data_IF_282028555910
#
_entry.id   IF_282028555910
#
_cell.length_a   1.000
_cell.length_b   1.000
_cell.length_c   1.000
_cell.angle_alpha   90.00
_cell.angle_beta   90.00
_cell.angle_gamma   90.00
#
_symmetry.space_group_name_H-M   'P 1'
#
loop_
_entity.id
_entity.type
_entity.pdbx_description
1 polymer ?
#
# COMPACT_ATOMS: atom_id res chain seq x y z
N UNK A 1 -3.13 -29.54 20.58
CA UNK A 1 -3.43 -29.61 19.13
C UNK A 1 -4.49 -29.87 18.28
N UNK A 2 -4.86 -31.34 19.05
CA UNK A 2 -5.91 -32.20 18.29
C UNK A 2 -7.51 -31.36 18.35
N UNK A 3 -7.55 -30.32 19.23
CA UNK A 3 -9.13 -29.44 19.41
C UNK A 3 -8.86 -27.95 19.50
N UNK A 4 -7.55 -27.48 19.51
CA UNK A 4 -7.20 -26.16 19.46
C UNK A 4 -6.68 -25.84 18.05
N UNK A 5 -7.19 -25.23 17.58
CA UNK A 5 -6.69 -24.29 15.90
C UNK A 5 -6.44 -22.94 16.43
N UNK A 6 -5.55 -22.56 15.58
CA UNK A 6 -5.10 -21.26 15.19
C UNK A 6 -4.98 -20.83 14.16
N UNK A 7 -6.30 -20.08 13.68
CA UNK A 7 -6.36 -19.53 12.18
C UNK A 7 -5.95 -18.12 11.77
N UNK A 8 -4.91 -17.64 11.27
CA UNK A 8 -4.83 -16.82 11.01
C UNK A 8 -6.09 -15.84 10.07
N UNK A 9 -5.52 -14.63 10.65
CA UNK A 9 -6.33 -13.09 10.03
C UNK A 9 -6.02 -11.93 9.77
N UNK A 10 -6.40 -11.30 8.33
CA UNK A 10 -6.24 -10.14 8.50
C UNK A 10 -7.43 -9.46 8.68
N UNK A 11 -6.95 -8.23 9.08
CA UNK A 11 -7.78 -6.96 9.48
C UNK A 11 -7.53 -5.39 9.33
N UNK A 12 -8.95 -5.03 8.39
CA UNK A 12 -8.63 -3.69 8.05
C UNK A 12 -9.01 -2.69 8.87
N UNK A 13 -8.68 -1.97 9.14
CA UNK A 13 -9.49 -0.96 10.38
C UNK A 13 -7.75 0.21 10.06
N UNK A 14 -8.35 1.63 10.44
CA UNK A 14 -7.62 2.64 10.70
C UNK A 14 -7.66 2.95 12.06
N UNK A 15 -6.59 2.73 12.89
CA UNK A 15 -6.26 3.08 14.23
C UNK A 15 -5.38 4.75 13.99
N UNK A 16 -6.02 6.14 13.94
CA UNK A 16 -5.34 6.68 14.13
C UNK A 16 -4.67 7.05 15.51
N UNK A 17 -3.30 8.16 15.44
CA UNK A 17 -2.60 8.06 16.81
C UNK A 17 -3.15 9.21 17.59
N UNK A 18 -4.18 9.02 18.03
CA UNK A 18 -4.86 9.62 19.11
C UNK A 18 -3.97 9.23 21.10
N UNK A 19 -3.75 10.71 21.66
CA UNK A 19 -4.00 10.08 22.99
C UNK A 19 -4.86 10.70 23.78
N UNK A 20 -4.79 9.16 24.08
CA UNK A 20 -6.27 9.08 25.77
C UNK A 20 -5.44 9.24 26.92
N UNK A 21 -6.11 9.83 27.96
CA UNK A 21 -5.65 10.08 29.39
C UNK A 21 -5.96 8.36 29.83
N UNK A 22 -6.53 7.21 29.39
CA UNK A 22 -6.49 6.20 29.76
C UNK A 22 -5.55 5.42 28.46
N UNK A 23 -4.02 4.64 29.14
CA UNK A 23 -3.39 4.42 27.52
C UNK A 23 -4.15 3.07 26.90
N UNK A 24 -5.45 2.31 27.61
CA UNK A 24 -6.41 1.13 26.84
C UNK A 24 -7.17 1.81 26.20
N UNK A 25 -7.48 3.10 25.82
CA UNK A 25 -8.85 3.53 24.94
C UNK A 25 -8.14 3.89 23.70
N UNK A 26 -8.72 2.99 22.82
CA UNK A 26 -8.29 3.14 21.26
C UNK A 26 -9.24 3.98 20.67
N UNK A 27 -9.10 4.56 19.13
CA UNK A 27 -10.13 5.61 18.67
C UNK A 27 -10.04 4.45 17.57
N UNK A 28 -11.17 4.47 17.02
CA UNK A 28 -11.12 3.67 15.70
C UNK A 28 -11.75 4.12 14.36
N UNK A 29 -11.94 4.07 13.16
CA UNK A 29 -12.64 4.06 12.57
C UNK A 29 -14.00 3.55 12.28
N UNK A 30 -14.97 3.44 11.57
CA UNK A 30 -16.01 2.47 11.92
C UNK A 30 -15.95 1.29 10.96
N UNK A 31 -15.54 1.83 10.02
CA UNK A 31 -15.18 0.53 8.60
C UNK A 31 -14.29 -0.45 9.65
N UNK A 32 -14.45 -1.64 9.46
CA UNK A 32 -13.38 -2.58 9.55
C UNK A 32 -14.32 -4.06 8.60
N UNK A 33 -12.61 -4.89 8.12
CA UNK A 33 -12.96 -5.70 7.71
C UNK A 33 -12.19 -7.08 8.25
N UNK A 34 -12.83 -8.42 8.79
CA UNK A 34 -12.16 -9.40 9.73
C UNK A 34 -11.84 -10.56 8.87
N UNK A 35 -11.34 -10.72 7.88
CA UNK A 35 -11.29 -12.23 7.14
C UNK A 35 -10.48 -13.29 8.19
N UNK A 36 -10.91 -14.57 8.34
CA UNK A 36 -10.20 -15.19 9.59
C UNK A 36 -10.22 -16.53 8.20
N UNK A 37 -9.11 -17.80 8.07
CA UNK A 37 -8.57 -18.06 7.53
C UNK A 37 -9.38 -20.05 8.02
N UNK A 38 -10.74 -20.22 7.08
CA UNK A 38 -11.49 -21.13 7.81
C UNK A 38 -11.04 -22.37 7.54
N UNK A 39 -9.88 -22.71 6.96
CA UNK A 39 -9.33 -24.33 7.26
C UNK A 39 -8.71 -24.63 8.33
N UNK A 40 -8.35 -23.70 9.34
CA UNK A 40 -7.47 -23.80 10.29
C UNK A 40 -8.24 -24.05 11.39
N UNK A 41 -9.70 -23.62 11.58
CA UNK A 41 -10.51 -23.97 12.43
C UNK A 41 -10.55 -25.61 12.67
N UNK A 42 -10.96 -25.64 14.19
CA UNK A 42 -10.83 -27.22 14.64
C UNK A 42 -12.04 -27.20 14.66
N UNK A 43 -12.97 -28.00 14.04
CA UNK A 43 -14.72 -28.22 14.62
C UNK A 43 -15.24 -27.02 13.74
N UNK A 44 -16.66 -26.91 14.38
CA UNK A 44 -17.34 -26.08 13.86
C UNK A 44 -16.73 -24.34 13.45
N UNK A 45 -16.85 -23.72 12.33
CA UNK A 45 -16.72 -22.70 12.46
C UNK A 45 -17.71 -21.59 13.51
N UNK A 46 -17.36 -20.42 14.43
CA UNK A 46 -18.05 -20.05 15.19
C UNK A 46 -18.83 -19.04 14.41
N UNK A 47 -19.84 -18.72 14.81
CA UNK A 47 -20.72 -17.51 14.10
C UNK A 47 -20.55 -16.18 15.45
N UNK A 48 -19.42 -15.93 14.49
CA UNK A 48 -19.26 -14.20 15.24
C UNK A 48 -19.63 -12.67 14.28
N UNK A 49 -20.60 -11.76 14.84
CA UNK A 49 -21.01 -10.83 14.03
C UNK A 49 -19.45 -10.14 13.78
N UNK A 50 -19.10 -9.64 12.35
CA UNK A 50 -18.33 -9.18 11.72
C UNK A 50 -17.03 -10.29 11.65
N UNK A 51 -17.19 -11.20 11.37
CA UNK A 51 -15.94 -12.06 11.33
C UNK A 51 -16.24 -12.79 9.80
N UNK A 52 -15.71 -12.48 8.80
CA UNK A 52 -15.53 -13.49 7.94
C UNK A 52 -14.34 -14.69 7.48
N UNK A 53 -15.28 -15.35 7.72
CA UNK A 53 -14.36 -16.91 7.37
C UNK A 53 -14.05 -17.34 6.10
N UNK A 54 -12.59 -16.92 5.32
CA UNK A 54 -11.99 -17.06 3.92
C UNK A 54 -11.51 -18.40 3.96
N UNK A 55 -11.86 -18.85 2.52
CA UNK A 55 -11.04 -19.99 1.77
C UNK A 55 -9.73 -19.79 1.26
N UNK A 56 -9.32 -18.33 1.18
CA UNK A 56 -8.34 -17.84 0.73
C UNK A 56 -7.92 -16.72 1.18
N UNK A 57 -7.53 -16.74 2.37
CA UNK A 57 -6.98 -15.72 3.57
C UNK A 57 -6.09 -14.79 2.56
N UNK A 58 -5.33 -15.49 2.09
CA UNK A 58 -4.13 -15.02 1.13
C UNK A 58 -4.15 -13.46 0.25
N UNK A 59 -5.77 -14.21 -0.61
CA UNK A 59 -6.06 -13.01 -1.55
C UNK A 59 -6.83 -12.13 -0.48
N UNK A 60 -7.20 -12.10 0.59
CA UNK A 60 -7.77 -10.81 1.75
C UNK A 60 -6.54 -9.83 1.41
N UNK A 61 -5.27 -10.78 2.46
CA UNK A 61 -4.16 -10.02 2.64
C UNK A 61 -3.46 -9.66 1.66
N UNK A 62 -3.45 -9.76 0.56
CA UNK A 62 -3.06 -9.07 -0.51
C UNK A 62 -3.67 -8.02 -1.20
N UNK A 63 -5.54 -8.33 -0.96
CA UNK A 63 -6.62 -7.15 -1.62
C UNK A 63 -5.37 -5.95 -0.65
N UNK A 64 -5.78 -6.40 1.06
CA UNK A 64 -5.53 -4.64 1.72
C UNK A 64 -3.85 -4.50 1.23
N UNK A 65 -3.08 -5.21 0.95
CA UNK A 65 -1.73 -4.76 0.93
C UNK A 65 -1.98 -3.73 -0.19
N UNK A 66 -2.47 -4.40 -1.69
CA UNK A 66 -2.22 -3.45 -2.73
C UNK A 66 -3.23 -2.58 -2.95
N UNK A 67 -4.51 -2.63 -1.86
CA UNK A 67 -4.98 -1.49 -2.35
C UNK A 67 -5.25 -0.50 -1.39
N UNK A 68 -5.23 -0.82 -0.15
CA UNK A 68 -4.96 0.20 0.94
C UNK A 68 -3.81 0.65 1.04
N UNK A 69 -2.88 -0.54 1.34
CA UNK A 69 -1.74 0.20 1.72
C UNK A 69 -0.54 0.51 0.42
N UNK A 70 -0.78 0.20 -0.11
CA UNK A 70 -0.44 0.82 -1.39
C UNK A 70 -1.19 2.29 -1.52
N UNK A 71 -2.35 2.50 -1.73
CA UNK A 71 -2.91 3.97 -1.94
C UNK A 71 -2.12 4.98 -0.77
N UNK A 72 -2.21 4.28 0.63
CA UNK A 72 -1.46 5.42 1.77
C UNK A 72 -0.14 5.85 0.93
N UNK A 73 0.71 4.66 0.89
CA UNK A 73 2.21 4.71 0.82
C UNK A 73 2.20 5.90 -0.50
N UNK A 74 1.85 5.62 -1.62
CA UNK A 74 1.73 6.54 -2.30
C UNK A 74 1.61 7.98 -1.90
N UNK A 75 0.24 8.49 -1.62
CA UNK A 75 -0.52 9.44 -0.94
C UNK A 75 0.56 10.03 -0.02
N UNK A 76 1.18 9.11 0.80
CA UNK A 76 2.23 9.73 1.58
C UNK A 76 3.71 10.54 0.78
N UNK A 77 3.94 9.86 -0.07
CA UNK A 77 5.58 10.27 -0.83
C UNK A 77 4.96 11.28 -1.60
N UNK A 78 3.70 11.43 -2.50
CA UNK A 78 3.21 12.37 -3.51
C UNK A 78 3.50 13.32 -2.30
N UNK A 79 2.59 13.29 -1.54
CA UNK A 79 2.17 14.46 -0.18
C UNK A 79 3.24 15.11 0.18
N UNK A 80 4.50 14.40 0.77
CA UNK A 80 5.93 14.57 0.98
C UNK A 80 6.75 15.26 0.05
N UNK A 81 6.63 14.94 -1.50
CA UNK A 81 7.09 15.73 -2.12
C UNK A 81 6.62 17.20 -2.68
N UNK A 82 5.09 17.30 -2.45
CA UNK A 82 4.15 18.69 -2.19
C UNK A 82 4.54 19.26 -0.70
N UNK A 83 4.97 19.25 0.06
CA UNK A 83 5.34 19.38 1.26
C UNK A 83 4.08 19.60 2.25
N UNK A 84 2.91 18.48 2.36
CA UNK A 84 1.96 18.44 3.04
C UNK A 84 2.26 17.78 4.03
N UNK A 85 1.61 17.44 4.97
CA UNK A 85 1.69 17.09 6.48
C UNK A 85 0.91 15.78 6.66
N UNK A 86 -0.07 15.76 5.79
CA UNK A 86 -1.26 14.50 6.14
C UNK A 86 -1.27 14.37 5.10
N UNK A 87 -2.05 12.53 5.34
CA UNK A 87 -2.95 12.26 4.50
C UNK A 87 -4.01 13.09 3.81
N UNK A 88 -5.14 13.54 4.50
CA UNK A 88 -6.28 14.04 4.21
C UNK A 88 -5.55 15.17 3.31
N UNK A 89 -4.45 15.66 3.66
CA UNK A 89 -4.33 17.52 2.92
C UNK A 89 -3.50 16.56 1.66
N UNK A 90 -2.65 15.45 1.54
CA UNK A 90 -2.35 15.11 0.13
C UNK A 90 -3.50 14.72 -0.90
N UNK A 91 -4.02 13.85 -0.20
CA UNK A 91 -5.49 13.16 -1.17
C UNK A 91 -6.52 14.15 -1.76
N UNK A 92 -6.52 15.29 -1.06
CA UNK A 92 -7.06 16.60 -1.51
C UNK A 92 -6.88 17.30 -2.47
N UNK A 93 -5.07 17.01 -2.90
CA UNK A 93 -4.49 17.44 -4.00
C UNK A 93 -5.33 16.95 -5.12
N UNK A 94 -6.09 17.38 -6.23
CA UNK A 94 -6.39 16.78 -7.70
C UNK A 94 -5.87 16.04 -7.94
N UNK A 95 -3.94 16.36 -8.32
CA UNK A 95 -2.41 15.65 -8.85
C UNK A 95 -2.52 14.30 -8.41
N UNK A 96 -2.85 14.44 -7.01
CA UNK A 96 -1.96 13.52 -6.35
C UNK A 96 -3.60 12.22 -6.36
N UNK A 97 -4.82 12.59 -5.86
CA UNK A 97 -5.85 12.09 -6.08
C UNK A 97 -5.62 11.26 -7.20
N UNK A 98 -5.59 11.84 -8.25
CA UNK A 98 -5.35 11.37 -9.86
C UNK A 98 -4.49 10.09 -10.19
N UNK A 99 -3.48 10.33 -9.57
CA UNK A 99 -2.14 9.56 -9.39
C UNK A 99 -2.63 7.97 -8.85
N UNK A 100 -2.86 8.36 -7.14
CA UNK A 100 -3.35 7.30 -6.27
C UNK A 100 -4.57 6.65 -6.62
N UNK A 101 -5.84 7.13 -7.13
CA UNK A 101 -6.78 6.02 -7.63
C UNK A 101 -6.18 5.76 -9.00
N UNK A 102 -5.42 6.04 -9.65
CA UNK A 102 -5.00 5.20 -10.75
C UNK A 102 -3.98 4.12 -10.24
N UNK A 103 -3.52 3.93 -9.74
CA UNK A 103 -2.61 2.96 -9.07
C UNK A 103 -3.08 2.35 -8.42
N UNK A 104 -4.33 2.92 -7.85
CA UNK A 104 -4.99 1.50 -7.09
C UNK A 104 -5.82 0.94 -7.90
N UNK A 105 -6.31 1.25 -9.17
CA UNK A 105 -7.35 0.69 -10.05
C UNK A 105 -6.13 -0.20 -11.34
N UNK A 106 -5.17 0.32 -11.02
CA UNK A 106 -4.25 -0.99 -11.65
C UNK A 106 -3.28 -2.26 -10.78
N UNK A 107 -3.46 -1.97 -9.98
CA UNK A 107 -3.13 -2.50 -8.83
C UNK A 107 -4.37 -3.93 -8.64
N UNK A 108 -5.88 -3.16 -8.82
CA UNK A 108 -6.83 -3.81 -8.68
C UNK A 108 -7.32 -4.42 -9.50
N UNK A 109 -6.90 -4.19 -10.71
CA UNK A 109 -7.19 -5.01 -12.01
C UNK A 109 -6.17 -6.48 -11.88
N UNK A 110 -5.04 -6.19 -11.26
CA UNK A 110 -4.30 -7.62 -11.29
C UNK A 110 -4.71 -8.46 -10.26
N UNK A 111 -5.54 -8.16 -9.32
CA UNK A 111 -5.91 -8.65 -7.97
C UNK A 111 -7.17 -9.12 -8.67
N UNK A 112 -8.23 -8.51 -9.94
CA UNK A 112 -9.10 -9.43 -10.32
C UNK A 112 -8.69 -10.44 -11.08
N UNK A 113 -7.80 -10.00 -11.63
CA UNK A 113 -6.90 -11.52 -12.49
C UNK A 113 -6.67 -12.27 -12.07
N UNK A 114 -5.80 -12.29 -10.71
CA UNK A 114 -5.20 -13.05 -9.96
C UNK A 114 -6.31 -14.02 -9.35
N UNK A 115 -7.45 -13.64 -8.42
CA UNK A 115 -8.31 -14.12 -7.82
C UNK A 115 -9.24 -14.27 -7.78
N UNK A 116 -10.16 -13.82 -9.04
CA UNK A 116 -11.01 -13.68 -9.20
C UNK A 116 -12.35 -12.75 -8.32
N UNK A 117 -11.88 -11.87 -8.00
CA UNK A 117 -12.42 -11.26 -7.16
C UNK A 117 -13.74 -10.02 -8.36
N UNK A 118 -14.72 -9.82 -8.08
CA UNK A 118 -15.76 -8.78 -8.70
C UNK A 118 -15.42 -7.40 -8.92
N UNK A 119 -14.74 -7.38 -9.84
CA UNK A 119 -14.24 -6.08 -10.71
C UNK A 119 -14.86 -4.77 -10.09
N UNK A 120 -16.10 -5.25 -10.27
CA UNK A 120 -17.15 -3.62 -10.01
C UNK A 120 -17.24 -3.15 -8.63
N UNK A 121 -17.59 -4.11 -7.50
CA UNK A 121 -17.20 -4.55 -6.23
C UNK A 121 -15.67 -4.25 -5.30
N UNK A 122 -14.82 -4.15 -6.58
CA UNK A 122 -13.19 -4.04 -5.91
C UNK A 122 -13.23 -2.80 -6.20
N UNK A 123 -13.54 -2.18 -7.52
CA UNK A 123 -13.73 -0.68 -7.88
C UNK A 123 -14.07 0.01 -6.84
N UNK A 124 -15.39 0.02 -6.61
CA UNK A 124 -16.18 0.61 -5.34
C UNK A 124 -15.49 0.36 -3.81
N UNK A 125 -15.06 -0.81 -3.66
CA UNK A 125 -13.83 -0.87 -2.55
C UNK A 125 -12.66 0.54 -2.27
N UNK A 126 -12.31 0.26 -3.52
CA UNK A 126 -11.03 1.59 -3.77
C UNK A 126 -11.53 3.10 -3.75
N UNK A 127 -13.09 3.12 -4.22
CA UNK A 127 -13.46 4.16 -3.83
C UNK A 127 -13.98 4.72 -2.16
N UNK A 128 -14.53 3.00 -1.73
CA UNK A 128 -14.47 3.79 -0.45
C UNK A 128 -13.34 3.98 0.70
N UNK A 129 -12.02 3.47 0.09
CA UNK A 129 -10.76 3.59 0.69
C UNK A 129 -10.24 5.17 0.61
N UNK A 130 -10.36 5.84 -0.76
CA UNK A 130 -10.45 7.17 -1.02
C UNK A 130 -11.02 7.95 0.16
N UNK A 131 -12.40 7.88 0.17
CA UNK A 131 -13.43 8.26 1.38
C UNK A 131 -12.88 8.46 2.41
N UNK A 132 -11.97 7.24 2.84
CA UNK A 132 -11.23 7.42 4.45
C UNK A 132 -10.18 8.31 4.41
N UNK A 133 -9.29 8.23 3.24
CA UNK A 133 -7.86 9.21 3.45
C UNK A 133 -8.35 10.51 3.49
N UNK A 134 -9.65 10.77 2.97
CA UNK A 134 -10.20 12.28 3.00
C UNK A 134 -10.74 12.58 4.18
N UNK A 135 -10.57 11.88 5.41
CA UNK A 135 -11.45 11.80 6.50
C UNK A 135 -10.35 12.70 7.30
N UNK A 136 -11.02 13.93 7.54
CA UNK A 136 -10.03 14.64 8.68
C UNK A 136 -9.41 14.06 9.96
N UNK A 137 -10.91 13.39 10.71
CA UNK A 137 -10.60 13.08 11.67
C UNK A 137 -9.86 11.53 11.61
N UNK A 138 -8.79 10.91 10.51
CA UNK A 138 -8.13 10.00 10.76
C UNK A 138 -6.66 10.51 10.66
N UNK A 139 -6.70 11.82 10.54
CA UNK A 139 -5.28 12.44 10.71
C UNK A 139 -3.92 12.52 10.94
N UNK A 140 -3.63 11.34 10.04
CA UNK A 140 -2.34 10.44 9.90
C UNK A 140 -1.25 11.18 9.04
N UNK A 141 -0.18 11.16 9.56
CA UNK A 141 0.74 11.63 8.65
C UNK A 141 1.65 11.41 7.50
N UNK A 142 2.12 11.88 7.17
CA UNK A 142 3.04 11.64 5.69
C UNK A 142 3.84 11.00 6.37
N UNK A 143 4.68 11.38 7.22
CA UNK A 143 6.30 11.09 7.63
C UNK A 143 5.60 9.39 8.35
N UNK A 144 4.63 9.19 9.22
CA UNK A 144 4.06 7.91 9.76
C UNK A 144 4.23 6.60 8.62
N UNK A 145 3.31 7.06 7.51
CA UNK A 145 2.80 5.98 6.65
C UNK A 145 3.56 6.36 5.20
N UNK A 146 5.27 6.84 5.35
CA UNK A 146 5.98 7.23 4.26
C UNK A 146 7.33 6.19 5.02
N UNK A 147 7.25 5.96 6.16
CA UNK A 147 8.34 5.26 6.71
C UNK A 147 8.83 3.83 6.08
N UNK A 148 9.92 3.30 6.59
CA UNK A 148 10.38 2.21 5.67
C UNK A 148 10.56 2.40 4.63
N UNK A 149 11.11 3.02 3.80
CA UNK A 149 10.79 2.93 2.26
C UNK A 149 11.49 1.77 1.49
N UNK A 150 12.79 1.25 2.06
CA UNK A 150 13.42 0.28 1.64
C UNK A 150 12.25 -1.12 1.48
N UNK A 151 11.72 -1.44 2.86
CA UNK A 151 10.78 -2.41 3.26
C UNK A 151 9.70 -2.27 2.13
N UNK A 152 9.46 -1.11 1.77
CA UNK A 152 8.27 -0.74 0.98
C UNK A 152 8.79 -0.99 -0.30
N UNK A 153 9.58 -0.95 -1.06
CA UNK A 153 10.31 -1.20 -2.23
C UNK A 153 10.58 -2.79 -2.46
N UNK A 154 10.56 -3.85 -1.68
CA UNK A 154 11.10 -4.77 -1.80
C UNK A 154 10.16 -5.45 -2.52
N UNK A 155 10.33 -6.90 -3.65
CA UNK A 155 9.61 -7.41 -4.08
C UNK A 155 8.31 -7.84 -3.68
N UNK A 156 8.39 -8.31 -2.48
CA UNK A 156 7.49 -8.85 -1.32
C UNK A 156 6.38 -7.69 -1.08
N UNK A 157 6.44 -6.43 -1.01
CA UNK A 157 5.54 -5.39 -0.34
C UNK A 157 5.02 -4.53 -1.14
N UNK A 158 4.26 -3.60 -0.90
CA UNK A 158 3.02 -2.77 -1.79
C UNK A 158 3.47 -2.06 -2.59
N UNK A 159 4.40 -1.71 -3.10
CA UNK A 159 4.98 -1.27 -3.75
C UNK A 159 5.23 -1.61 -5.34
N UNK A 160 6.51 -2.48 -4.98
CA UNK A 160 6.64 -3.41 -5.86
C UNK A 160 6.14 -4.66 -6.45
N UNK A 161 5.26 -5.29 -5.30
CA UNK A 161 4.53 -6.54 -5.87
C UNK A 161 3.08 -6.54 -6.19
N UNK A 162 2.55 -5.43 -6.50
CA UNK A 162 1.56 -5.11 -7.40
C UNK A 162 1.90 -5.06 -8.39
N UNK A 163 3.11 -4.09 -8.84
CA UNK A 163 3.56 -4.06 -10.24
C UNK A 163 3.92 -5.19 -10.95
N UNK A 164 4.46 -5.92 -10.01
CA UNK A 164 5.05 -7.57 -10.53
C UNK A 164 3.87 -8.78 -11.07
N UNK A 165 3.21 -8.38 -10.20
CA UNK A 165 1.14 -8.72 -10.09
C UNK A 165 1.11 -8.63 -11.51
N UNK A 166 0.37 -7.28 -11.51
CA UNK A 166 -0.27 -6.71 -12.85
C UNK A 166 0.03 -7.37 -13.80
N UNK A 167 1.82 -7.26 -14.35
CA UNK A 167 2.36 -7.47 -15.29
C UNK A 167 2.66 -9.16 -15.60
N UNK A 168 1.86 -9.65 -14.57
CA UNK A 168 2.12 -10.92 -15.31
C UNK A 168 0.31 -11.15 -15.79
N UNK A 169 -0.46 -10.02 -15.81
CA UNK A 169 -1.28 -10.45 -16.85
C UNK A 169 -1.51 -9.62 -17.67
N UNK A 170 -0.65 -9.15 -18.34
CA UNK A 170 -0.29 -7.94 -19.13
C UNK A 170 -0.95 -7.09 -18.84
N UNK A 171 -1.04 -6.28 -17.27
CA UNK A 171 -1.39 -4.64 -17.41
C UNK A 171 -0.51 -3.89 -16.94
N UNK A 172 -1.05 -3.06 -17.61
CA UNK A 172 0.06 -1.67 -17.60
C UNK A 172 -0.18 -0.60 -16.53
N UNK A 173 0.78 -0.45 -15.54
CA UNK A 173 0.89 0.43 -14.73
C UNK A 173 1.86 1.52 -14.01
N UNK A 174 1.61 2.40 -15.27
CA UNK A 174 2.19 3.66 -15.11
C UNK A 174 1.97 4.47 -13.96
N UNK A 175 1.21 5.01 -13.28
CA UNK A 175 1.06 5.52 -11.67
C UNK A 175 1.48 4.33 -10.59
N UNK A 176 1.27 3.27 -10.75
CA UNK A 176 2.56 2.82 -9.40
C UNK A 176 3.62 2.93 -9.93
N UNK A 177 4.77 2.81 -11.55
CA UNK A 177 5.61 3.22 -11.02
C UNK A 177 5.76 4.48 -10.91
N UNK A 178 4.56 5.75 -10.99
CA UNK A 178 5.24 7.52 -10.25
C UNK A 178 4.81 7.07 -8.96
N UNK A 179 4.16 6.06 -8.28
CA UNK A 179 4.66 5.70 -6.94
C UNK A 179 6.03 5.10 -6.15
N UNK A 180 6.26 4.29 -7.27
CA UNK A 180 7.56 3.78 -6.92
C UNK A 180 8.94 4.95 -7.09
N UNK A 181 8.47 5.87 -8.21
CA UNK A 181 9.69 6.94 -8.36
C UNK A 181 9.45 7.93 -7.54
N UNK A 182 8.22 8.47 -6.62
CA UNK A 182 7.50 9.10 -5.09
C UNK A 182 8.53 8.77 -4.38
N UNK A 183 8.43 7.38 -4.47
CA UNK A 183 9.02 6.82 -2.92
C UNK A 183 10.67 6.59 -3.03
N UNK A 184 11.45 6.99 -4.02
CA UNK A 184 12.46 6.95 -4.14
C UNK A 184 13.00 8.43 -4.01
N UNK A 185 12.00 9.56 -3.93
CA UNK A 185 12.34 10.78 -3.37
C UNK A 185 12.45 10.92 -2.34
N UNK A 186 11.80 10.02 -1.66
CA UNK A 186 11.06 10.38 0.04
C UNK A 186 12.80 10.16 0.98
N UNK A 187 12.33 12.03 1.41
CA UNK A 187 13.31 12.41 1.62
C UNK A 187 12.76 12.70 3.41
N UNK A 188 13.42 12.16 4.23
CA UNK A 188 13.30 12.09 5.88
C UNK A 188 14.05 11.86 6.79
N UNK A 189 15.26 12.95 7.52
CA UNK A 189 16.05 12.41 8.00
C UNK A 189 15.97 11.62 9.43
N UNK A 190 14.55 11.88 9.92
CA UNK A 190 14.70 10.56 11.08
C UNK A 190 14.06 9.13 10.39
N UNK A 191 14.19 8.97 9.70
CA UNK A 191 14.00 7.58 9.10
C UNK A 191 15.21 7.29 8.43
N UNK A 192 15.86 5.87 9.07
CA UNK A 192 17.24 5.90 8.58
C UNK A 192 17.43 4.67 7.38
N UNK A 193 16.06 4.16 6.90
CA UNK A 193 15.68 3.33 5.78
C UNK A 193 15.37 4.73 4.67
N UNK A 194 15.01 6.01 4.99
CA UNK A 194 14.84 7.10 4.13
C UNK A 194 16.22 7.51 3.96
N UNK A 195 17.23 7.51 4.66
CA UNK A 195 18.60 8.26 4.26
C UNK A 195 19.53 7.20 3.78
N UNK A 196 18.94 5.99 4.07
CA UNK A 196 20.33 4.67 3.56
C UNK A 196 19.41 4.54 1.69
N UNK A 197 18.38 4.80 1.20
CA UNK A 197 17.44 4.85 0.36
C UNK A 197 18.34 6.15 -0.71
N UNK A 198 18.46 7.19 0.08
CA UNK A 198 18.60 8.55 -0.99
C UNK A 198 20.50 8.45 -1.16
N UNK A 199 21.28 7.98 0.30
CA UNK A 199 22.55 7.89 -0.24
C UNK A 199 22.61 7.03 -1.18
N UNK A 200 21.78 5.50 -1.30
CA UNK A 200 22.04 4.52 -2.59
C UNK A 200 21.31 5.18 -3.93
N UNK A 201 20.35 5.72 -3.93
CA UNK A 201 19.72 6.38 -5.41
C UNK A 201 20.85 7.27 -5.79
N UNK A 202 21.41 8.16 -4.95
CA UNK A 202 22.47 8.94 -5.44
C UNK A 202 23.22 8.62 -5.71
N UNK A 203 24.08 7.30 -5.44
CA UNK A 203 25.38 6.68 -5.89
C UNK A 203 25.07 5.61 -7.16
N UNK A 204 24.03 5.17 -6.93
CA UNK A 204 24.03 4.04 -7.85
C UNK A 204 23.21 4.23 -8.77
N UNK A 205 22.46 6.03 -8.38
CA UNK A 205 21.01 5.84 -9.65
C UNK A 205 19.78 5.10 -9.38
N UNK A 206 18.58 5.74 -10.11
CA UNK A 206 17.37 5.10 -9.86
C UNK A 206 16.94 3.54 -9.89
N UNK A 207 17.11 3.49 -11.13
CA UNK A 207 17.57 2.02 -11.63
C UNK A 207 18.61 0.99 -10.76
N UNK A 208 19.60 0.95 -10.72
CA UNK A 208 20.41 0.27 -9.74
C UNK A 208 19.69 0.68 -8.52
N UNK A 209 19.53 0.92 -8.06
CA UNK A 209 19.01 1.27 -6.86
C UNK A 209 17.46 0.30 -6.21
N UNK A 210 16.89 0.29 -7.30
CA UNK A 210 15.37 -0.19 -7.48
C UNK A 210 15.62 -1.76 -7.91
N UNK A 211 16.37 -2.30 -8.11
CA UNK A 211 17.01 -3.81 -8.77
C UNK A 211 17.92 -3.91 -7.52
N UNK A 212 18.38 -3.44 -7.04
CA UNK A 212 19.45 -4.12 -5.45
C UNK A 212 17.79 -4.02 -4.20
N UNK A 213 17.19 -2.96 -4.29
CA UNK A 213 16.11 -2.84 -2.88
C UNK A 213 15.42 -4.21 -3.30
N UNK A 214 14.58 -4.31 -4.29
CA UNK A 214 14.04 -5.23 -4.70
C UNK A 214 14.13 -6.76 -5.24
N UNK A 215 15.41 -6.88 -5.04
CA UNK A 215 16.18 -7.71 -5.61
C UNK A 215 16.11 -8.88 -6.78
N UNK A 216 16.01 -7.88 -7.59
CA UNK A 216 15.15 -8.17 -9.41
C UNK A 216 16.22 -8.90 -10.02
N UNK A 217 15.73 -9.86 -10.87
CA UNK A 217 17.21 -10.86 -12.19
C UNK A 217 17.28 -10.04 -12.40
N UNK A 218 19.01 -9.89 -13.10
CA UNK A 218 19.57 -8.89 -14.16
C UNK A 218 18.53 -9.45 -15.38
N UNK A 219 18.16 -8.42 -16.38
CA UNK A 219 17.47 -7.61 -17.24
C UNK A 219 15.81 -7.72 -16.96
N UNK A 220 15.41 -7.78 -15.33
CA UNK A 220 14.42 -7.31 -15.44
C UNK A 220 13.52 -6.05 -16.12
N UNK A 221 12.71 -5.51 -16.35
CA UNK A 221 12.56 -3.97 -17.14
C UNK A 221 12.18 -3.25 -15.99
N UNK A 222 11.36 -3.63 -14.55
CA UNK A 222 11.25 -2.73 -13.92
C UNK A 222 12.02 -1.66 -13.26
N UNK A 223 13.21 -1.88 -13.27
CA UNK A 223 14.23 -0.90 -12.83
C UNK A 223 14.29 0.69 -13.99
N UNK A 224 14.27 0.14 -14.85
CA UNK A 224 14.18 1.30 -16.23
C UNK A 224 12.78 1.73 -15.89
N UNK A 225 12.38 1.29 -15.92
CA UNK A 225 10.55 1.94 -15.87
C UNK A 225 10.61 2.70 -14.46
N UNK A 226 10.83 2.35 -13.46
CA UNK A 226 11.12 3.09 -12.25
C UNK A 226 12.02 4.37 -12.28
N UNK A 227 13.11 4.35 -13.35
CA UNK A 227 14.05 5.33 -13.48
C UNK A 227 13.38 6.49 -14.16
N UNK A 228 12.44 5.94 -15.28
CA UNK A 228 11.68 7.17 -15.66
C UNK A 228 10.79 7.62 -15.01
N UNK A 229 9.72 6.58 -14.12
CA UNK A 229 8.98 7.68 -13.30
C UNK A 229 9.59 8.34 -12.31
N UNK A 230 10.92 7.91 -11.63
CA UNK A 230 11.72 9.11 -10.79
C UNK A 230 12.02 10.12 -11.57
N UNK A 231 12.49 10.29 -12.64
CA UNK A 231 12.55 11.61 -13.45
C UNK A 231 10.96 12.00 -14.28
N UNK A 232 10.02 11.32 -14.34
CA UNK A 232 8.76 11.99 -14.40
C UNK A 232 7.99 12.64 -13.52
N UNK A 233 7.97 11.99 -12.16
CA UNK A 233 7.37 12.30 -10.91
C UNK A 233 7.38 13.50 -10.62
N UNK A 234 8.80 14.26 -10.85
CA UNK A 234 9.21 15.31 -10.46
C UNK A 234 8.33 16.34 -11.22
N UNK A 235 8.45 16.04 -12.49
CA UNK A 235 7.86 17.13 -13.51
C UNK A 235 6.10 17.49 -13.30
N UNK A 236 5.83 16.18 -13.19
CA UNK A 236 3.71 15.87 -12.79
C UNK A 236 3.51 16.79 -11.46
N UNK A 237 4.43 16.38 -10.44
CA UNK A 237 4.02 16.96 -8.97
C UNK A 237 4.25 18.65 -8.41
N UNK A 238 5.35 18.76 -9.40
CA UNK A 238 5.82 20.19 -9.53
C UNK A 238 4.82 21.40 -10.00
#
# INVERSE_FOLDING_TARGET
>A
EQYVGFPDCSVDRIVPPVKSENPIDVVVERFFEWNVERAAFKGAVPEIPGMNPADNLIAYIERKLFTLNTGHAITAYLGRMKGYMTICQSISDEQIHAVVKAAMRESGRGLVARYGFDRDAHFAYIDKIIGRFTNPYLCDDVTRLGREPLRKLSAGDRLVKPVLTARQYGIGTPNLLLGIGAALHYDNPEDPQSVEMIAMTARLGAAAAVAEIAELPAGDPLPALAAQAYAEVERIIR
#
